data_IF_801247285855
#
_entry.id   IF_801247285855
#
_cell.length_a   1.000
_cell.length_b   1.000
_cell.length_c   1.000
_cell.angle_alpha   90.00
_cell.angle_beta   90.00
_cell.angle_gamma   90.00
#
_symmetry.space_group_name_H-M   'P 1'
#
loop_
_entity.id
_entity.type
_entity.pdbx_description
1 polymer ?
#
# COMPACT_ATOMS: atom_id res chain seq x y z
N UNK A 1 1.59 -20.00 -5.01
CA UNK A 1 1.66 -18.87 -4.33
C UNK A 1 1.18 -18.33 -3.13
N UNK A 2 2.55 -18.16 -2.40
CA UNK A 2 1.94 -17.89 -1.00
C UNK A 2 2.02 -16.59 -0.49
N UNK A 3 1.89 -15.44 -0.86
CA UNK A 3 2.20 -14.16 -0.78
C UNK A 3 1.36 -13.83 0.60
N UNK A 4 0.42 -14.84 1.36
CA UNK A 4 -0.35 -14.47 2.44
C UNK A 4 0.37 -14.96 3.76
N UNK A 5 1.53 -15.18 3.56
CA UNK A 5 2.67 -15.59 4.69
C UNK A 5 3.31 -14.02 4.85
N UNK A 6 3.49 -13.27 4.01
CA UNK A 6 4.25 -11.86 4.42
C UNK A 6 3.12 -11.26 5.56
N UNK A 7 1.76 -11.36 5.21
CA UNK A 7 0.69 -10.80 6.58
C UNK A 7 0.38 -11.97 7.15
N UNK A 8 0.25 -10.96 9.06
CA UNK A 8 -0.25 -12.10 9.70
C UNK A 8 -1.30 -12.95 9.40
N UNK A 9 -2.18 -12.58 9.55
CA UNK A 9 -3.33 -12.58 9.10
C UNK A 9 -4.22 -11.86 7.84
N UNK A 10 -4.85 -12.75 6.94
CA UNK A 10 -5.41 -12.14 5.65
C UNK A 10 -7.06 -12.88 6.00
N UNK A 11 -7.54 -11.93 6.06
CA UNK A 11 -9.07 -11.74 6.24
C UNK A 11 -10.35 -12.36 4.84
N UNK A 12 -9.45 -11.33 3.32
CA UNK A 12 -10.05 -11.48 2.21
C UNK A 12 -9.09 -11.25 1.17
N UNK A 13 -9.31 -12.61 0.27
CA UNK A 13 -8.29 -11.77 -1.20
C UNK A 13 -9.48 -11.72 -2.51
N UNK A 14 -8.96 -11.11 -2.76
CA UNK A 14 -10.09 -10.68 -4.24
C UNK A 14 -9.50 -10.25 -5.20
N UNK A 15 -9.56 -10.87 -6.06
CA UNK A 15 -9.02 -11.32 -7.87
C UNK A 15 -9.95 -10.81 -8.91
N UNK A 16 -9.77 -9.23 -8.99
CA UNK A 16 -10.46 -9.20 -10.07
C UNK A 16 -10.34 -9.60 -11.15
N UNK A 17 -11.42 -10.06 -11.99
CA UNK A 17 -11.51 -10.89 -13.51
C UNK A 17 -10.99 -9.85 -14.57
N UNK A 18 -11.34 -8.73 -14.39
CA UNK A 18 -10.92 -7.90 -15.49
C UNK A 18 -10.12 -6.59 -14.76
N UNK A 19 -8.86 -6.38 -15.94
CA UNK A 19 -8.07 -5.16 -15.49
C UNK A 19 -8.59 -3.94 -15.68
N UNK A 20 -8.67 -3.01 -14.89
CA UNK A 20 -8.81 -1.60 -14.78
C UNK A 20 -8.31 -0.88 -15.25
N UNK A 21 -7.87 0.18 -15.43
CA UNK A 21 -6.95 1.31 -15.75
C UNK A 21 -5.57 1.51 -15.17
N UNK A 22 -5.71 0.44 -13.96
CA UNK A 22 -4.27 0.31 -12.99
C UNK A 22 -3.62 -1.10 -13.25
N UNK A 23 -4.31 -1.89 -13.91
CA UNK A 23 -3.84 -3.26 -14.99
C UNK A 23 -4.72 -4.03 -14.22
N UNK A 24 -3.98 -5.47 -14.22
CA UNK A 24 -4.49 -6.94 -13.65
C UNK A 24 -3.46 -6.78 -12.16
N UNK A 25 -4.52 -6.46 -10.90
CA UNK A 25 -3.82 -6.62 -9.69
C UNK A 25 -4.86 -7.62 -8.96
N UNK A 26 -3.86 -7.78 -7.59
CA UNK A 26 -4.53 -8.73 -6.54
C UNK A 26 -5.35 -7.77 -5.80
N UNK A 27 -6.43 -7.72 -4.47
CA UNK A 27 -6.83 -6.81 -3.59
C UNK A 27 -6.57 -8.06 -2.56
N UNK A 28 -6.09 -7.77 -1.22
CA UNK A 28 -5.95 -8.41 0.19
C UNK A 28 -6.64 -7.59 1.07
N UNK A 29 -7.09 -8.29 2.01
CA UNK A 29 -7.55 -7.38 3.00
C UNK A 29 -6.64 -8.03 4.14
N UNK A 30 -5.84 -7.17 4.85
CA UNK A 30 -5.25 -8.02 5.91
C UNK A 30 -5.10 -7.22 7.29
N UNK A 31 -4.88 -7.47 8.24
CA UNK A 31 -4.28 -6.65 9.43
C UNK A 31 -2.76 -6.86 9.18
N UNK A 32 -3.03 -5.28 9.86
CA UNK A 32 -1.37 -4.86 9.68
C UNK A 32 -1.01 -4.47 11.27
N UNK A 33 0.30 -4.57 12.04
CA UNK A 33 0.53 -4.11 12.70
C UNK A 33 1.39 -2.71 12.16
N UNK A 34 0.42 -1.24 13.07
CA UNK A 34 0.52 -0.31 12.71
C UNK A 34 2.12 0.57 13.46
N UNK A 35 2.82 -0.06 14.57
CA UNK A 35 3.99 0.29 14.96
C UNK A 35 5.14 -0.45 14.36
N UNK A 36 4.85 -0.96 12.93
CA UNK A 36 5.97 -1.25 12.02
C UNK A 36 6.13 -0.85 10.95
N UNK A 37 7.10 -0.65 10.24
CA UNK A 37 6.91 0.03 9.03
C UNK A 37 6.14 -0.79 7.63
N UNK A 38 5.72 -0.16 7.05
CA UNK A 38 4.57 -0.47 5.95
C UNK A 38 5.79 -1.55 5.01
N UNK A 39 4.71 -2.81 4.52
CA UNK A 39 5.30 -3.52 3.54
C UNK A 39 5.47 -2.98 2.38
N UNK A 40 6.56 -2.78 1.77
CA UNK A 40 6.71 -2.18 0.05
C UNK A 40 6.35 -3.39 -0.32
N UNK A 41 6.89 -4.89 -0.04
CA UNK A 41 6.59 -5.75 -1.51
C UNK A 41 6.90 -7.06 -0.91
N UNK A 42 7.05 -7.87 -1.83
CA UNK A 42 7.94 -9.52 -1.28
C UNK A 42 7.93 -9.59 -2.34
N UNK A 43 9.31 -11.24 -2.09
CA UNK A 43 9.45 -12.01 -3.52
C UNK A 43 8.63 -12.84 -3.48
N UNK A 44 7.83 -13.43 -4.81
CA UNK A 44 7.62 -14.47 -5.10
C UNK A 44 7.73 -15.25 -6.70
N UNK A 45 8.26 -16.49 -6.02
CA UNK A 45 8.69 -17.59 -7.43
C UNK A 45 7.07 -17.97 -8.15
N UNK A 46 7.50 -17.65 -9.09
CA UNK A 46 6.20 -17.94 -10.16
C UNK A 46 7.23 -18.69 -11.45
N UNK A 47 6.29 -19.67 -12.32
CA UNK A 47 7.60 -20.26 -13.19
C UNK A 47 8.83 -19.84 -13.32
N UNK A 48 9.20 -20.85 -11.80
CA UNK A 48 10.63 -20.90 -11.65
C UNK A 48 11.34 -19.68 -11.89
N UNK A 49 11.16 -18.60 -11.52
CA UNK A 49 11.86 -17.60 -11.58
C UNK A 49 11.19 -16.26 -10.48
N UNK A 50 12.19 -15.70 -9.80
CA UNK A 50 11.44 -14.84 -8.32
C UNK A 50 10.81 -13.19 -9.18
N UNK A 51 9.70 -12.85 -8.48
CA UNK A 51 9.34 -11.58 -9.03
C UNK A 51 9.80 -10.61 -7.82
N UNK A 52 9.69 -9.33 -7.94
CA UNK A 52 9.21 -8.77 -6.59
C UNK A 52 7.93 -7.94 -7.02
N UNK A 53 7.14 -8.47 -6.02
CA UNK A 53 5.55 -7.67 -6.16
C UNK A 53 5.69 -6.63 -5.17
N UNK A 54 5.08 -5.75 -5.55
CA UNK A 54 4.76 -4.08 -5.14
C UNK A 54 3.18 -4.50 -4.56
N UNK A 55 3.29 -3.57 -2.95
CA UNK A 55 2.01 -3.48 -2.50
C UNK A 55 1.75 -2.27 -1.94
N UNK A 56 0.92 -2.02 -2.69
CA UNK A 56 -0.01 -0.45 -2.58
C UNK A 56 -1.14 -0.61 -1.59
N UNK A 57 -1.24 0.33 -0.92
CA UNK A 57 -2.43 0.13 0.49
C UNK A 57 -3.53 1.73 0.01
N UNK A 58 -5.11 0.49 0.43
CA UNK A 58 -5.85 1.51 0.01
C UNK A 58 -6.36 2.43 1.28
N UNK A 59 -6.85 3.91 1.20
CA UNK A 59 -7.12 3.91 2.26
C UNK A 59 -6.28 4.15 3.22
N UNK A 60 -4.56 4.04 3.40
CA UNK A 60 -3.30 4.62 3.70
C UNK A 60 -3.74 5.76 4.51
N UNK A 61 -3.83 5.90 5.67
CA UNK A 61 -3.02 7.03 6.97
C UNK A 61 -1.96 7.92 6.25
N UNK A 62 -1.85 8.94 6.75
CA UNK A 62 -0.46 9.11 6.28
C UNK A 62 0.66 8.89 7.74
N UNK A 63 1.85 8.15 6.93
CA UNK A 63 2.89 7.67 7.22
C UNK A 63 3.96 8.29 7.23
N UNK A 64 5.19 8.04 7.91
CA UNK A 64 6.43 8.50 8.02
C UNK A 64 7.13 7.91 6.72
N UNK A 65 7.53 8.95 5.96
CA UNK A 65 8.66 8.46 4.43
C UNK A 65 9.99 8.26 4.88
N UNK A 66 10.55 8.63 6.14
CA UNK A 66 11.55 8.16 6.67
C UNK A 66 11.61 6.33 7.58
N UNK A 67 10.75 6.23 8.30
CA UNK A 67 10.69 5.18 9.60
C UNK A 67 9.64 3.69 7.96
N UNK A 68 8.66 4.38 7.99
CA UNK A 68 7.58 4.07 7.28
C UNK A 68 6.12 3.69 8.12
N UNK A 69 6.49 3.36 9.25
CA UNK A 69 5.11 3.91 10.80
C UNK A 69 4.11 4.82 9.94
N UNK A 70 3.13 4.23 10.12
CA UNK A 70 1.62 4.65 10.43
C UNK A 70 1.51 5.47 12.27
N UNK A 71 2.15 6.51 11.86
CA UNK A 71 1.73 7.12 13.67
C UNK A 71 2.19 8.96 13.62
N UNK A 72 3.49 9.21 12.65
CA UNK A 72 4.00 10.07 12.77
C UNK A 72 4.37 10.56 11.32
N UNK A 73 4.19 12.09 10.99
CA UNK A 73 5.12 12.60 10.14
C UNK A 73 6.54 12.41 10.00
N UNK A 74 7.18 12.29 8.98
CA UNK A 74 8.90 12.48 8.70
C UNK A 74 9.78 13.22 9.50
N UNK A 75 9.07 14.78 10.28
CA UNK A 75 9.41 15.87 10.76
C UNK A 75 9.52 15.68 11.81
N UNK A 76 8.53 14.60 12.47
CA UNK A 76 8.54 14.10 13.84
C UNK A 76 8.91 12.75 14.19
N UNK A 77 9.82 12.60 13.15
CA UNK A 77 10.69 10.85 13.25
C UNK A 77 11.68 11.11 14.11
N UNK A 78 11.79 10.44 15.83
CA UNK A 78 12.73 10.18 16.34
C UNK A 78 13.78 9.31 15.96
N UNK A 79 13.17 8.56 15.06
CA UNK A 79 14.61 7.34 13.99
C UNK A 79 15.55 8.39 13.23
N UNK A 80 15.50 9.76 12.89
CA UNK A 80 15.76 10.50 11.65
C UNK A 80 17.66 10.99 12.43
N UNK A 81 17.62 11.40 13.98
CA UNK A 81 18.91 11.67 14.22
C UNK A 81 19.87 10.27 14.42
N UNK A 82 19.37 9.18 15.02
CA UNK A 82 20.40 7.85 14.86
C UNK A 82 20.46 7.36 13.65
N UNK A 83 20.01 7.80 12.47
CA UNK A 83 20.25 7.21 11.40
C UNK A 83 19.88 8.08 9.67
N UNK A 84 20.99 9.19 10.17
CA UNK A 84 20.53 10.43 8.91
C UNK A 84 21.33 9.39 7.46
N UNK A 85 19.86 9.16 7.22
CA UNK A 85 20.07 8.63 5.76
C UNK A 85 20.76 9.55 4.79
N UNK A 86 22.04 9.52 4.35
CA UNK A 86 23.05 9.61 3.70
C UNK A 86 22.30 9.45 2.24
N UNK A 87 21.50 10.47 1.50
CA UNK A 87 21.55 10.30 0.22
C UNK A 87 21.17 8.93 -0.41
N UNK A 88 20.60 8.32 0.52
CA UNK A 88 19.90 7.16 -0.57
C UNK A 88 18.89 7.23 -1.29
N UNK A 89 18.21 6.27 -2.27
CA UNK A 89 16.84 6.67 -2.47
C UNK A 89 15.86 6.54 -1.61
N UNK A 90 14.99 7.11 -1.98
CA UNK A 90 13.93 6.90 -0.63
C UNK A 90 12.75 5.93 -0.32
N UNK A 91 13.49 4.78 0.68
CA UNK A 91 13.08 3.71 0.77
C UNK A 91 11.07 3.46 0.94
N UNK A 92 10.30 4.59 1.54
CA UNK A 92 9.11 4.83 1.61
C UNK A 92 8.83 6.25 0.73
N UNK A 93 7.38 6.07 -0.01
CA UNK A 93 6.85 7.08 -0.27
C UNK A 93 5.65 7.23 -0.67
N UNK A 94 4.68 8.27 -1.83
CA UNK A 94 3.40 8.36 -1.95
C UNK A 94 3.31 7.47 -3.13
N UNK A 95 4.03 6.44 -3.47
CA UNK A 95 3.94 5.56 -4.48
C UNK A 95 3.53 4.24 -3.42
N UNK A 96 3.43 4.23 -2.21
CA UNK A 96 2.40 2.94 -1.23
C UNK A 96 1.41 3.54 -0.81
N UNK A 97 0.79 4.54 -1.28
CA UNK A 97 -0.65 4.69 -1.31
C UNK A 97 -1.36 4.79 -2.85
N UNK A 98 -2.30 3.87 -2.43
CA UNK A 98 -3.25 3.54 -4.11
C UNK A 98 -4.14 5.23 -4.17
N UNK A 99 -3.69 5.67 -5.25
CA UNK A 99 -4.81 7.18 -5.58
C UNK A 99 -5.86 7.11 -5.73
N UNK A 100 -6.82 7.93 -4.17
CA UNK A 100 -7.73 7.52 -4.11
C UNK A 100 -8.71 8.27 -5.59
N UNK A 101 -9.42 7.50 -6.21
CA UNK A 101 -10.83 8.14 -7.09
C UNK A 101 -11.29 9.66 -6.15
N UNK A 102 -11.28 10.44 -6.92
CA UNK A 102 -12.54 11.65 -6.49
C UNK A 102 -13.67 10.64 -6.60
N UNK A 103 -14.50 10.43 -5.66
CA UNK A 103 -15.64 9.97 -6.13
C UNK A 103 -16.32 11.47 -6.59
N UNK A 104 -16.35 11.40 -8.07
CA UNK A 104 -17.56 12.21 -8.39
C UNK A 104 -19.38 11.85 -8.36
N UNK A 105 -19.03 11.98 -6.61
CA UNK A 105 -20.74 12.25 -6.67
C UNK A 105 -21.36 12.49 -7.94
N UNK A 106 -22.17 12.05 -9.21
CA UNK A 106 -22.62 12.91 -10.14
C UNK A 106 -24.11 12.43 -9.19
N UNK A 107 -24.94 13.53 -8.52
CA UNK A 107 -26.21 13.37 -8.18
C UNK A 107 -26.89 13.03 -9.18
N UNK A 108 -28.31 11.99 -9.06
CA UNK A 108 -28.93 11.55 -9.62
C UNK A 108 -30.37 12.44 -10.23
N UNK A 109 -30.39 13.13 -11.41
CA UNK A 109 -30.96 13.63 -11.95
C UNK A 109 -32.53 13.27 -11.09
N UNK A 110 -33.14 14.06 -10.42
CA UNK A 110 -35.10 13.81 -9.96
C UNK A 110 -35.60 14.73 -10.87
N UNK A 111 -36.77 14.34 -11.52
CA UNK A 111 -37.60 15.38 -11.97
C UNK A 111 -37.42 15.67 -13.15
N UNK A 112 -38.17 14.18 -13.87
CA UNK A 112 -38.84 14.50 -15.32
C UNK A 112 -40.60 14.55 -14.51
N UNK A 113 -41.07 15.65 -14.60
CA UNK A 113 -42.55 15.91 -14.99
C UNK A 113 -43.15 17.45 -14.87
#
# INVERSE_FOLDING_TARGET
>A
MKIGKVFNQVADVIIPVRGGKEGKHIKILVEINLTKPLTRGTMVKFEGRTHWVNFNYERCPDFCYHCGIIAHLEKNCNLRENNPRKAEVPQFGSWLKVSSRKIQMTTPNSEAS
#
